data_IF_413145487264
#
_entry.id   IF_413145487264
#
_cell.length_a   1.000
_cell.length_b   1.000
_cell.length_c   1.000
_cell.angle_alpha   90.00
_cell.angle_beta   90.00
_cell.angle_gamma   90.00
#
_symmetry.space_group_name_H-M   'P 1'
#
loop_
_entity.id
_entity.type
_entity.pdbx_description
1 polymer ?
#
# COMPACT_ATOMS: atom_id res chain seq x y z
N UNK A 1 -28.05 -34.97 17.68
CA UNK A 1 -26.92 -33.99 17.71
C UNK A 1 -26.38 -34.00 16.33
N UNK A 2 -26.91 -32.87 15.23
CA UNK A 2 -26.19 -32.69 14.28
C UNK A 2 -24.77 -31.95 14.10
N UNK A 3 -23.88 -32.50 13.94
CA UNK A 3 -22.30 -31.62 12.79
C UNK A 3 -22.06 -30.78 13.34
N UNK A 4 -21.49 -30.71 14.85
CA UNK A 4 -20.84 -29.12 15.33
C UNK A 4 -19.04 -29.52 14.28
N UNK A 5 -19.03 -30.82 14.19
CA UNK A 5 -17.71 -31.17 13.13
C UNK A 5 -18.00 -30.76 11.73
N UNK A 6 -19.21 -30.59 11.11
CA UNK A 6 -19.50 -30.11 9.73
C UNK A 6 -19.51 -28.48 9.86
N UNK A 7 -19.86 -28.07 10.98
CA UNK A 7 -19.47 -26.23 10.67
C UNK A 7 -18.20 -26.18 10.63
N UNK A 8 -17.03 -27.02 11.73
CA UNK A 8 -15.94 -26.19 11.75
C UNK A 8 -15.40 -26.79 10.64
N UNK A 9 -15.91 -27.93 9.56
CA UNK A 9 -14.79 -28.20 8.64
C UNK A 9 -15.21 -27.31 7.99
N UNK A 10 -16.63 -26.95 7.52
CA UNK A 10 -16.99 -25.79 6.27
C UNK A 10 -16.34 -24.52 7.19
N UNK A 11 -16.35 -23.84 7.69
CA UNK A 11 -15.85 -22.79 8.24
C UNK A 11 -14.00 -22.77 8.14
N UNK A 12 -13.43 -23.98 8.16
CA UNK A 12 -12.15 -23.86 7.76
C UNK A 12 -11.90 -23.86 6.51
N UNK A 13 -12.55 -24.51 5.25
CA UNK A 13 -12.50 -24.20 3.95
C UNK A 13 -12.20 -22.98 3.86
N UNK A 14 -13.40 -22.33 3.71
CA UNK A 14 -13.72 -20.18 3.98
C UNK A 14 -12.22 -19.85 4.06
N UNK A 15 -11.52 -20.29 4.81
CA UNK A 15 -10.34 -20.15 5.55
C UNK A 15 -9.20 -19.60 4.76
N UNK A 16 -9.19 -20.48 3.26
CA UNK A 16 -7.86 -20.92 2.29
C UNK A 16 -8.02 -19.86 1.07
N UNK A 17 -9.00 -18.74 1.09
CA UNK A 17 -9.23 -17.91 -0.11
C UNK A 17 -8.00 -17.25 -0.39
N UNK A 18 -6.85 -17.82 -1.37
CA UNK A 18 -6.05 -16.92 -1.36
C UNK A 18 -5.84 -15.94 -2.92
N UNK A 19 -5.55 -15.21 -2.44
CA UNK A 19 -5.42 -14.16 -4.05
C UNK A 19 -3.87 -14.37 -4.62
N UNK A 20 -3.95 -14.56 -6.17
CA UNK A 20 -2.77 -14.38 -6.57
C UNK A 20 -2.41 -12.79 -6.95
N UNK A 21 -1.35 -13.32 -7.13
CA UNK A 21 -0.44 -11.43 -7.21
C UNK A 21 -1.28 -10.93 -9.02
N UNK A 22 -1.49 -11.69 -9.76
CA UNK A 22 -1.96 -11.81 -11.06
C UNK A 22 -3.22 -11.19 -10.62
N UNK A 23 -3.72 -11.40 -10.08
CA UNK A 23 -5.43 -10.54 -9.58
C UNK A 23 -5.33 -9.68 -8.58
N UNK A 24 -4.34 -9.01 -9.09
CA UNK A 24 -4.26 -7.53 -7.91
C UNK A 24 -4.17 -6.56 -8.85
N UNK A 25 -4.74 -5.39 -8.45
CA UNK A 25 -4.81 -4.20 -9.15
C UNK A 25 -4.64 -3.07 -8.37
N UNK A 26 -3.22 -2.33 -8.31
CA UNK A 26 -3.15 -0.81 -8.03
C UNK A 26 -3.49 0.19 -8.20
N UNK A 27 -4.39 1.06 -7.76
CA UNK A 27 -4.52 2.32 -8.08
C UNK A 27 -3.88 3.70 -7.18
N UNK A 28 -3.59 4.54 -7.93
CA UNK A 28 -3.33 5.60 -7.19
C UNK A 28 -3.74 7.05 -6.73
N UNK A 29 -4.17 7.64 -6.02
CA UNK A 29 -5.07 8.61 -6.14
C UNK A 29 -4.20 10.02 -5.50
N UNK A 30 -3.98 10.93 -6.26
CA UNK A 30 -3.84 11.97 -6.00
C UNK A 30 -4.92 12.88 -5.75
N UNK A 31 -4.76 13.53 -4.44
CA UNK A 31 -5.97 14.27 -4.40
C UNK A 31 -5.62 15.87 -4.75
N UNK A 32 -7.06 16.54 -5.40
CA UNK A 32 -6.83 17.79 -5.94
C UNK A 32 -7.01 18.70 -5.01
N UNK A 33 -6.70 20.26 -5.17
CA UNK A 33 -7.62 21.12 -4.21
C UNK A 33 -8.73 21.56 -4.06
N UNK A 34 -9.65 21.01 -5.08
CA UNK A 34 -10.83 21.08 -5.06
C UNK A 34 -12.11 19.89 -4.61
N UNK A 35 -11.72 18.67 -3.97
CA UNK A 35 -12.04 17.45 -3.01
C UNK A 35 -11.74 16.63 -4.02
N UNK A 36 -12.12 16.61 -5.02
CA UNK A 36 -11.81 15.69 -6.16
C UNK A 36 -10.21 15.31 -6.28
N UNK A 37 -10.20 14.29 -6.81
CA UNK A 37 -8.70 13.17 -7.16
C UNK A 37 -8.56 12.65 -8.37
N UNK A 38 -7.12 12.52 -8.76
CA UNK A 38 -6.85 12.28 -10.22
C UNK A 38 -6.64 10.73 -9.90
N UNK A 39 -7.00 9.51 -10.46
CA UNK A 39 -6.61 8.46 -10.19
C UNK A 39 -6.05 8.04 -11.61
N UNK A 40 -5.16 7.17 -10.98
CA UNK A 40 -4.19 6.37 -12.34
C UNK A 40 -4.34 4.76 -11.91
N UNK A 41 -4.42 4.24 -12.45
CA UNK A 41 -4.47 2.21 -12.64
C UNK A 41 -2.63 2.27 -13.00
N UNK A 42 -1.87 1.61 -11.69
CA UNK A 42 -0.63 1.21 -12.22
C UNK A 42 -0.74 -0.28 -12.34
N UNK A 43 -0.42 -0.57 -13.51
CA UNK A 43 -0.02 -2.05 -14.08
C UNK A 43 1.50 -2.24 -14.02
N UNK A 44 2.23 -1.25 -13.55
CA UNK A 44 3.90 -1.97 -13.18
C UNK A 44 4.20 -2.33 -11.86
N UNK A 45 3.41 -2.13 -11.32
CA UNK A 45 3.79 -2.68 -9.74
C UNK A 45 4.10 -4.06 -9.48
N UNK A 46 5.31 -4.69 -9.14
CA UNK A 46 5.96 -5.63 -8.97
C UNK A 46 5.45 -6.16 -7.46
N UNK A 47 6.14 -5.28 -7.39
CA UNK A 47 5.90 -5.51 -5.38
C UNK A 47 5.65 -4.83 -4.40
N UNK A 48 4.64 -4.61 -3.53
CA UNK A 48 4.43 -3.75 -2.65
C UNK A 48 4.46 -4.43 -1.27
N UNK A 49 5.41 -3.64 -0.14
CA UNK A 49 5.37 -4.18 1.17
C UNK A 49 5.02 -3.00 2.07
N UNK A 50 4.65 -3.14 3.43
CA UNK A 50 4.07 -2.36 4.13
C UNK A 50 4.27 -2.82 5.32
N UNK A 51 4.95 -2.34 6.38
CA UNK A 51 5.16 -2.39 8.22
C UNK A 51 4.68 -1.97 8.71
N UNK A 52 3.55 -2.22 9.92
CA UNK A 52 3.44 -0.95 11.10
C UNK A 52 4.11 -1.22 11.97
N UNK A 53 4.66 -0.20 13.05
CA UNK A 53 5.26 -0.46 14.16
C UNK A 53 4.84 0.25 14.92
N UNK A 54 4.86 -0.07 16.26
CA UNK A 54 4.05 0.67 17.23
C UNK A 54 5.18 0.33 18.64
N UNK A 55 6.25 1.83 18.54
CA UNK A 55 6.59 1.34 20.23
C UNK A 55 5.67 1.20 21.49
N UNK A 56 6.18 0.43 22.22
CA UNK A 56 5.14 0.21 23.16
C UNK A 56 6.72 0.11 24.45
N UNK A 57 6.18 1.14 25.74
CA UNK A 57 7.15 1.35 26.48
C UNK A 57 6.33 0.83 28.10
N UNK A 58 7.19 -0.17 29.14
CA UNK A 58 6.81 -0.67 29.89
C UNK A 58 6.65 0.50 31.03
N UNK A 59 5.97 0.53 31.36
CA UNK A 59 5.70 1.36 32.77
C UNK A 59 5.80 0.23 34.31
N UNK A 60 6.80 0.59 34.98
CA UNK A 60 7.08 -0.05 36.13
C UNK A 60 7.13 1.28 37.31
N UNK A 61 6.49 0.57 38.65
CA UNK A 61 7.06 0.82 39.83
C UNK A 61 7.87 0.03 40.65
N UNK A 62 8.63 0.94 41.75
CA UNK A 62 8.92 0.59 42.82
C UNK A 62 8.49 -1.12 43.70
N UNK A 63 9.32 -1.66 43.50
CA UNK A 63 8.88 -3.03 44.52
C UNK A 63 8.39 -4.09 43.37
N UNK A 64 8.34 -3.91 42.34
CA UNK A 64 7.43 -4.90 41.42
C UNK A 64 8.72 -4.98 40.09
N UNK A 65 8.88 -6.26 40.00
CA UNK A 65 10.47 -7.23 38.92
C UNK A 65 9.31 -6.81 37.42
N UNK A 66 7.99 -7.39 37.55
CA UNK A 66 7.44 -6.87 36.31
C UNK A 66 6.46 -5.82 35.69
N UNK A 67 6.65 -5.59 34.35
CA UNK A 67 6.19 -4.36 34.01
C UNK A 67 4.29 -4.04 34.71
N UNK A 68 3.63 -3.51 35.05
CA UNK A 68 2.14 -3.42 35.19
C UNK A 68 1.40 -3.16 33.67
N UNK A 69 2.01 -1.96 33.28
CA UNK A 69 1.48 -1.74 31.74
C UNK A 69 2.28 -1.57 30.80
N UNK A 70 1.71 -1.42 29.67
CA UNK A 70 2.41 -0.57 28.73
C UNK A 70 1.89 0.47 27.74
N UNK A 71 2.45 1.26 27.75
CA UNK A 71 1.89 2.61 27.42
C UNK A 71 2.30 2.65 25.60
N UNK A 72 1.37 3.07 24.91
CA UNK A 72 2.09 3.34 23.31
C UNK A 72 2.39 4.56 22.99
N UNK A 73 3.28 4.47 22.28
CA UNK A 73 4.12 5.22 22.11
C UNK A 73 4.10 5.05 20.48
N UNK A 74 4.84 5.97 19.65
CA UNK A 74 4.66 6.70 18.12
C UNK A 74 4.60 5.39 17.42
N UNK A 75 3.68 5.62 16.81
CA UNK A 75 3.18 4.64 15.23
C UNK A 75 3.92 5.14 14.16
N UNK A 76 4.66 3.87 13.44
CA UNK A 76 5.31 4.45 12.14
C UNK A 76 4.91 3.82 11.29
N UNK A 77 4.43 3.70 10.43
CA UNK A 77 3.84 3.07 8.85
C UNK A 77 5.40 3.46 8.01
N UNK A 78 5.45 2.13 7.44
CA UNK A 78 7.03 2.37 6.78
C UNK A 78 6.68 1.21 5.32
N UNK A 79 7.17 1.51 3.85
CA UNK A 79 6.97 0.78 2.97
C UNK A 79 7.66 0.83 1.63
N UNK A 80 7.71 -0.22 0.86
CA UNK A 80 8.16 0.01 -0.06
C UNK A 80 7.46 -0.23 -1.62
N UNK A 81 7.95 -0.01 -2.71
CA UNK A 81 7.19 0.07 -4.07
C UNK A 81 8.34 -0.45 -5.19
N UNK A 82 8.04 -1.67 -5.40
CA UNK A 82 8.99 -1.44 -6.77
C UNK A 82 7.77 -1.53 -7.82
N UNK A 83 8.42 -0.69 -9.09
CA UNK A 83 8.14 -0.57 -10.31
C UNK A 83 8.86 -1.26 -11.01
N UNK A 84 8.46 -1.99 -12.40
CA UNK A 84 8.50 -2.30 -13.88
C UNK A 84 8.13 -1.08 -14.81
N UNK A 85 9.47 -0.39 -15.49
CA UNK A 85 9.15 0.82 -15.98
C UNK A 85 9.35 0.43 -17.44
N UNK A 86 8.72 0.72 -18.41
CA UNK A 86 8.45 -0.05 -19.63
C UNK A 86 8.91 1.33 -21.01
N UNK A 87 7.51 2.19 -20.05
CA UNK A 87 8.22 3.36 -21.36
C UNK A 87 8.06 4.25 -20.68
N UNK A 88 7.21 5.30 -19.81
CA UNK A 88 7.54 6.79 -18.98
C UNK A 88 7.24 6.14 -17.72
N UNK A 89 8.01 6.72 -17.05
CA UNK A 89 7.37 6.63 -15.13
C UNK A 89 6.51 7.02 -15.32
N UNK A 90 5.80 6.44 -14.27
CA UNK A 90 3.93 5.85 -14.09
C UNK A 90 3.99 7.22 -13.34
N UNK A 91 4.58 7.83 -12.66
CA UNK A 91 4.43 9.02 -11.49
C UNK A 91 4.50 10.41 -12.56
N UNK A 92 5.44 10.49 -13.30
CA UNK A 92 5.31 11.31 -14.42
C UNK A 92 3.74 11.78 -14.99
N UNK A 93 3.20 10.40 -15.49
CA UNK A 93 1.73 10.59 -16.49
C UNK A 93 0.67 10.78 -15.34
N UNK A 94 1.23 10.28 -14.05
CA UNK A 94 0.09 11.07 -13.24
C UNK A 94 0.26 12.04 -12.39
N UNK A 95 1.37 13.03 -12.51
CA UNK A 95 1.53 14.44 -12.13
C UNK A 95 1.51 15.28 -13.22
N UNK A 96 1.47 14.67 -14.69
CA UNK A 96 0.90 15.46 -16.00
C UNK A 96 -0.22 16.12 -15.84
N UNK A 97 -1.35 14.86 -15.45
CA UNK A 97 -2.81 14.56 -15.25
C UNK A 97 -3.11 15.77 -14.33
N UNK A 98 -2.15 15.28 -13.00
CA UNK A 98 -2.62 16.26 -12.06
C UNK A 98 -2.52 17.47 -11.49
N UNK A 99 -1.05 18.48 -12.88
CA UNK A 99 -0.50 19.12 -13.34
C UNK A 99 -2.11 20.54 -14.03
N UNK A 100 -2.40 19.69 -15.00
CA UNK A 100 -3.03 19.85 -16.33
C UNK A 100 -4.77 20.14 -15.64
N UNK A 101 -5.13 19.65 -14.15
CA UNK A 101 -6.58 19.41 -13.76
C UNK A 101 -6.35 20.63 -12.73
N UNK A 102 -4.85 21.25 -12.12
CA UNK A 102 -5.26 21.90 -11.25
C UNK A 102 -4.84 23.91 -11.55
N UNK A 103 -4.27 23.14 -12.81
CA UNK A 103 -3.94 24.61 -13.84
C UNK A 103 -2.67 25.24 -14.02
N UNK A 104 -1.61 24.23 -13.37
CA UNK A 104 -0.37 24.76 -13.12
C UNK A 104 0.87 24.50 -13.61
N UNK A 105 1.50 25.43 -13.92
CA UNK A 105 2.42 25.19 -15.54
C UNK A 105 3.04 23.84 -15.24
N UNK A 106 3.74 23.01 -16.02
CA UNK A 106 4.82 22.24 -15.77
C UNK A 106 6.09 22.46 -15.13
N UNK A 107 6.07 22.22 -13.76
CA UNK A 107 7.01 22.53 -12.71
C UNK A 107 7.59 20.79 -12.77
N UNK A 108 9.09 20.94 -12.91
CA UNK A 108 9.86 20.07 -12.49
C UNK A 108 9.99 19.53 -11.11
N UNK A 109 8.54 18.83 -10.68
CA UNK A 109 8.96 18.06 -9.66
C UNK A 109 9.16 17.13 -9.13
N UNK A 110 10.56 17.32 -7.94
CA UNK A 110 10.76 16.02 -7.09
C UNK A 110 9.60 15.14 -6.42
N UNK A 111 9.81 13.51 -6.18
CA UNK A 111 9.41 12.85 -5.67
C UNK A 111 8.86 13.01 -4.37
N UNK A 112 9.91 14.11 -3.67
CA UNK A 112 9.45 14.28 -2.43
C UNK A 112 8.55 15.76 -2.06
N UNK A 113 8.69 16.32 -3.22
CA UNK A 113 7.35 17.64 -3.57
C UNK A 113 6.64 17.06 -3.63
N UNK A 114 6.09 15.93 -4.23
CA UNK A 114 4.59 15.34 -4.16
C UNK A 114 3.49 15.51 -3.21
N UNK A 115 2.16 16.15 -3.30
CA UNK A 115 1.29 15.91 -2.29
C UNK A 115 0.98 14.47 -1.67
N UNK A 116 0.93 14.40 -0.72
CA UNK A 116 0.19 12.94 -0.11
C UNK A 116 -0.82 12.06 -1.01
N UNK A 117 -0.27 10.87 -1.37
CA UNK A 117 -1.13 10.12 -2.75
C UNK A 117 -1.91 9.05 -1.66
N UNK A 118 -3.04 8.32 -2.01
CA UNK A 118 -3.74 7.70 -1.58
C UNK A 118 -2.95 6.32 -2.26
N UNK A 119 -3.24 4.93 -1.68
CA UNK A 119 -2.53 4.04 -2.51
C UNK A 119 -4.12 2.65 -2.57
N UNK A 120 -4.38 2.05 -3.27
CA UNK A 120 -5.73 0.94 -3.15
C UNK A 120 -5.57 -0.20 -3.89
N UNK A 121 -5.17 -1.10 -3.45
CA UNK A 121 -5.27 -2.45 -4.01
C UNK A 121 -5.93 -3.11 -3.86
N UNK A 122 -7.25 -3.26 -4.66
CA UNK A 122 -7.88 -4.04 -5.15
C UNK A 122 -7.87 -5.35 -5.88
N UNK A 123 -8.44 -6.79 -4.84
CA UNK A 123 -7.69 -7.78 -5.04
C UNK A 123 -8.90 -8.98 -5.24
N UNK A 124 -9.17 -9.79 -6.44
CA UNK A 124 -10.44 -10.28 -6.70
C UNK A 124 -9.85 -11.58 -6.97
N UNK A 125 -10.35 -12.63 -6.84
CA UNK A 125 -10.07 -14.31 -6.92
C UNK A 125 -11.29 -14.67 -7.97
N UNK A 126 -10.70 -15.83 -8.66
CA UNK A 126 -11.51 -16.31 -9.54
C UNK A 126 -13.01 -17.33 -8.87
N UNK A 127 -12.68 -17.69 -7.61
CA UNK A 127 -13.82 -17.76 -6.95
C UNK A 127 -14.97 -16.73 -6.65
N UNK A 128 -14.81 -15.39 -7.09
CA UNK A 128 -15.36 -14.27 -6.83
C UNK A 128 -15.55 -13.84 -5.56
N UNK A 129 -14.18 -13.79 -4.39
CA UNK A 129 -13.84 -13.40 -3.90
C UNK A 129 -13.42 -11.97 -3.64
N UNK A 130 -13.62 -10.76 -2.96
CA UNK A 130 -12.77 -9.62 -3.35
C UNK A 130 -12.17 -8.89 -1.97
N UNK A 131 -11.23 -8.65 -2.06
CA UNK A 131 -10.84 -7.78 -0.79
C UNK A 131 -9.89 -6.47 -0.94
N UNK A 132 -10.24 -5.61 -0.28
CA UNK A 132 -9.76 -4.28 -0.68
C UNK A 132 -8.62 -3.79 0.55
N UNK A 133 -7.38 -3.43 0.20
CA UNK A 133 -6.48 -2.82 1.06
C UNK A 133 -6.35 -1.41 0.65
N UNK A 134 -6.25 0.14 1.63
CA UNK A 134 -5.94 0.81 1.63
C UNK A 134 -5.08 1.59 1.94
N UNK A 135 -3.96 2.66 1.77
CA UNK A 135 -3.25 3.23 2.17
C UNK A 135 -3.45 4.34 2.29
N UNK A 136 -3.25 5.62 3.22
CA UNK A 136 -3.97 6.59 2.95
C UNK A 136 -2.99 7.63 3.53
N UNK A 137 -2.62 8.50 2.32
CA UNK A 137 -1.55 9.97 3.04
C UNK A 137 -0.17 9.42 2.54
N UNK A 138 -0.20 8.89 2.07
CA UNK A 138 1.80 7.90 1.47
C UNK A 138 2.02 9.16 0.94
N UNK A 139 3.38 9.53 1.81
CA UNK A 139 4.85 10.15 1.22
C UNK A 139 5.61 9.06 0.86
N UNK A 140 6.46 9.74 -0.40
CA UNK A 140 7.92 9.36 -0.61
C UNK A 140 8.76 9.76 -0.25
N UNK A 141 10.00 9.07 0.15
CA UNK A 141 10.82 9.64 1.12
C UNK A 141 12.34 9.57 0.15
N UNK A 142 12.26 8.19 -0.19
CA UNK A 142 13.38 7.83 -1.28
C UNK A 142 13.29 7.60 -2.39
N UNK A 143 13.71 7.71 -3.32
CA UNK A 143 13.24 7.10 -4.99
C UNK A 143 14.64 6.91 -5.11
N UNK A 144 14.83 5.33 -5.80
CA UNK A 144 15.86 4.64 -6.55
C UNK A 144 15.67 3.68 -7.90
N UNK A 145 16.30 4.15 -8.53
CA UNK A 145 16.31 3.55 -9.76
C UNK A 145 17.47 2.67 -9.92
N UNK A 146 17.46 1.30 -10.10
CA UNK A 146 18.19 0.01 -10.39
C UNK A 146 18.05 -0.22 -11.82
N UNK A 147 19.05 -0.11 -12.62
CA UNK A 147 19.34 -0.76 -14.11
C UNK A 147 20.18 -1.70 -13.69
N UNK A 148 19.65 -3.15 -14.16
CA UNK A 148 20.35 -4.61 -14.48
C UNK A 148 20.27 -4.92 -15.93
N UNK A 149 21.05 -5.21 -16.80
CA UNK A 149 21.09 -6.04 -18.03
C UNK A 149 20.44 -7.22 -18.10
N UNK A 150 20.72 -7.91 -16.45
CA UNK A 150 19.71 -9.03 -16.86
C UNK A 150 18.39 -8.92 -16.71
N UNK A 151 17.80 -7.93 -16.39
CA UNK A 151 16.09 -7.42 -15.94
C UNK A 151 15.64 -7.63 -17.30
N UNK A 152 16.35 -7.75 -18.28
CA UNK A 152 15.90 -7.30 -20.11
C UNK A 152 14.91 -8.78 -20.87
N UNK A 153 15.13 -9.92 -19.75
CA UNK A 153 15.28 -10.78 -20.51
C UNK A 153 14.41 -12.01 -19.77
N UNK A 154 13.10 -11.62 -18.89
CA UNK A 154 12.42 -12.34 -18.26
C UNK A 154 10.98 -11.99 -19.29
#
# INVERSE_FOLDING_TARGET
>A
MPNEARTIATKYVDTYTSFSGTDMVCIFELPLSGGNAVTGVVGSVKTISYSVHNEKSPVRILGNMNAIAYVYDNRTIAGSLVFQVFDKHWMLKLLEKWLEKEGKSKVHALSDELPPINITIAMANEYGDKARLALYGVTFVNEGQVMSIEDFYT
#
